data_IF_370229835222
#
_entry.id   IF_370229835222
#
_cell.length_a   1.000
_cell.length_b   1.000
_cell.length_c   1.000
_cell.angle_alpha   90.00
_cell.angle_beta   90.00
_cell.angle_gamma   90.00
#
_symmetry.space_group_name_H-M   'P 1'
#
loop_
_entity.id
_entity.type
_entity.pdbx_description
1 polymer ?
#
# COMPACT_ATOMS: atom_id res chain seq x y z
N UNK A 1 -22.00 1.35 4.09
CA UNK A 1 -21.22 1.20 3.42
C UNK A 1 -21.66 0.47 2.19
N UNK A 2 -22.10 0.02 1.08
CA UNK A 2 -22.87 -0.94 0.19
C UNK A 2 -21.80 -1.12 -0.64
N UNK A 3 -21.09 -2.42 -1.00
CA UNK A 3 -20.04 -2.73 -2.02
C UNK A 3 -20.43 -3.11 -3.33
N UNK A 4 -20.14 -2.39 -3.91
CA UNK A 4 -20.24 -2.30 -5.47
C UNK A 4 -20.38 -3.39 -6.14
N UNK A 5 -20.05 -4.87 -5.81
CA UNK A 5 -20.57 -6.13 -6.43
C UNK A 5 -21.50 -6.48 -6.00
N UNK A 6 -22.31 -5.77 -4.88
CA UNK A 6 -23.98 -6.26 -4.33
C UNK A 6 -24.88 -5.06 -4.95
N UNK A 7 -24.38 -4.17 -5.33
CA UNK A 7 -25.07 -3.09 -5.44
C UNK A 7 -25.26 -3.64 -7.39
N UNK A 8 -24.49 -4.01 -8.09
CA UNK A 8 -24.22 -4.50 -9.46
C UNK A 8 -24.15 -6.29 -9.83
N UNK A 9 -25.58 -7.12 -9.21
CA UNK A 9 -25.55 -8.39 -9.07
C UNK A 9 -25.02 -8.95 -10.46
N UNK A 10 -24.97 -8.26 -12.04
CA UNK A 10 -24.38 -8.44 -13.44
C UNK A 10 -22.76 -8.83 -12.77
N UNK A 11 -22.21 -7.41 -12.45
CA UNK A 11 -20.70 -7.86 -12.44
C UNK A 11 -20.38 -9.25 -11.96
N UNK A 12 -21.07 -10.03 -11.38
CA UNK A 12 -20.46 -11.37 -11.04
C UNK A 12 -20.32 -12.20 -11.68
N UNK A 13 -20.83 -12.11 -13.16
CA UNK A 13 -21.05 -13.06 -13.95
C UNK A 13 -19.90 -12.71 -14.77
N UNK A 14 -19.78 -10.89 -14.65
CA UNK A 14 -18.21 -10.94 -15.83
C UNK A 14 -16.85 -11.80 -15.87
N UNK A 15 -16.56 -12.62 -17.08
CA UNK A 15 -15.44 -12.74 -17.21
C UNK A 15 -14.22 -12.41 -17.50
N UNK A 16 -13.20 -12.37 -17.24
CA UNK A 16 -11.96 -12.25 -17.83
C UNK A 16 -11.40 -12.50 -19.58
N UNK A 17 -10.40 -12.33 -19.64
CA UNK A 17 -9.82 -12.60 -21.05
C UNK A 17 -9.60 -14.29 -21.16
N UNK A 18 -9.75 -14.94 -20.16
CA UNK A 18 -9.60 -16.48 -20.04
C UNK A 18 -11.04 -17.08 -19.39
N UNK A 19 -12.26 -16.12 -19.73
CA UNK A 19 -13.77 -17.18 -19.47
C UNK A 19 -13.76 -17.61 -17.97
N UNK A 20 -12.81 -16.35 -17.04
CA UNK A 20 -13.35 -16.54 -15.51
C UNK A 20 -13.52 -15.73 -15.01
N UNK A 21 -14.52 -16.19 -14.19
CA UNK A 21 -15.29 -15.12 -13.51
C UNK A 21 -14.56 -14.43 -12.11
N UNK A 22 -14.94 -13.15 -11.32
CA UNK A 22 -14.05 -13.15 -10.42
C UNK A 22 -14.39 -13.99 -8.99
N UNK A 23 -15.10 -14.71 -9.08
CA UNK A 23 -15.10 -15.68 -7.84
C UNK A 23 -14.35 -16.57 -8.05
N UNK A 24 -14.06 -17.35 -9.39
CA UNK A 24 -13.05 -18.39 -9.89
C UNK A 24 -11.27 -18.15 -9.34
N UNK A 25 -11.67 -16.55 -10.08
CA UNK A 25 -10.56 -16.24 -9.83
C UNK A 25 -9.67 -16.37 -8.36
N UNK A 26 -10.70 -15.96 -7.83
CA UNK A 26 -10.59 -15.61 -6.17
C UNK A 26 -10.07 -16.61 -4.97
N UNK A 27 -11.10 -18.12 -5.81
CA UNK A 27 -11.03 -19.61 -5.32
C UNK A 27 -9.74 -19.62 -5.60
N UNK A 28 -9.17 -19.79 -6.74
CA UNK A 28 -8.27 -19.94 -8.15
C UNK A 28 -6.49 -19.79 -6.66
N UNK A 29 -7.08 -18.09 -6.56
CA UNK A 29 -6.11 -17.76 -5.83
C UNK A 29 -5.60 -17.87 -4.13
N UNK A 30 -6.96 -18.53 -3.48
CA UNK A 30 -7.15 -19.40 -2.28
C UNK A 30 -7.54 -17.65 -1.50
N UNK A 31 -8.04 -16.37 -2.18
CA UNK A 31 -8.49 -15.85 -1.31
C UNK A 31 -9.89 -15.92 -0.91
N UNK A 32 -10.18 -16.92 -0.12
CA UNK A 32 -11.63 -17.14 0.46
C UNK A 32 -12.07 -16.04 0.86
N UNK A 33 -11.54 -14.95 1.74
CA UNK A 33 -12.51 -14.16 1.83
C UNK A 33 -13.07 -13.08 0.91
N UNK A 34 -12.34 -12.96 -0.07
CA UNK A 34 -13.18 -12.53 -1.44
C UNK A 34 -14.12 -13.26 -1.65
N UNK A 35 -13.61 -14.47 -2.24
CA UNK A 35 -14.84 -15.62 -2.88
C UNK A 35 -15.91 -15.34 -1.95
N UNK A 36 -15.92 -15.53 -0.17
CA UNK A 36 -17.23 -15.24 0.73
C UNK A 36 -17.73 -14.19 0.49
N UNK A 37 -17.41 -12.82 0.29
CA UNK A 37 -17.71 -11.62 -0.04
C UNK A 37 -18.23 -11.85 -1.56
N UNK A 38 -18.20 -11.99 -2.60
CA UNK A 38 -18.89 -12.12 -3.68
C UNK A 38 -19.92 -13.31 -3.56
N UNK A 39 -19.74 -14.59 -2.80
CA UNK A 39 -21.03 -15.06 -3.30
C UNK A 39 -22.00 -14.61 -2.05
N UNK A 40 -22.03 -14.17 -1.01
CA UNK A 40 -22.59 -14.32 0.14
C UNK A 40 -23.25 -12.39 -0.14
N UNK A 41 -22.53 -11.82 -0.64
CA UNK A 41 -22.58 -9.88 -0.34
C UNK A 41 -22.50 -9.65 0.94
N UNK A 42 -22.09 -10.08 2.13
CA UNK A 42 -22.06 -9.56 3.36
C UNK A 42 -20.42 -9.80 3.97
N UNK A 43 -19.91 -8.51 3.83
CA UNK A 43 -18.60 -8.53 4.66
C UNK A 43 -19.00 -8.86 6.05
N UNK A 44 -19.23 -10.36 6.59
CA UNK A 44 -19.13 -10.42 8.24
C UNK A 44 -17.57 -10.21 7.67
N UNK A 45 -17.19 -8.60 8.80
CA UNK A 45 -15.92 -8.87 9.26
C UNK A 45 -15.97 -10.14 10.66
N UNK A 46 -15.65 -11.38 10.35
CA UNK A 46 -15.39 -12.57 11.55
C UNK A 46 -14.19 -11.57 12.06
N UNK A 47 -14.22 -11.14 13.10
CA UNK A 47 -13.05 -10.94 13.91
C UNK A 47 -12.32 -11.87 13.92
N UNK A 48 -11.01 -11.97 13.66
CA UNK A 48 -9.81 -12.50 13.59
C UNK A 48 -9.79 -13.72 14.50
N UNK A 49 -11.19 -14.07 15.74
CA UNK A 49 -11.09 -15.28 16.26
C UNK A 49 -11.97 -16.45 15.65
N UNK A 50 -11.89 -16.69 14.29
CA UNK A 50 -12.67 -18.03 13.93
C UNK A 50 -12.26 -18.72 12.72
N UNK A 51 -10.82 -18.36 12.92
CA UNK A 51 -9.96 -19.10 12.08
C UNK A 51 -8.40 -19.36 12.67
N UNK A 52 -8.88 -19.29 13.76
CA UNK A 52 -7.79 -20.50 14.92
C UNK A 52 -8.10 -20.68 15.91
N UNK A 53 -9.30 -21.42 16.17
CA UNK A 53 -9.77 -22.58 16.96
C UNK A 53 -9.68 -24.01 17.04
N UNK A 54 -8.24 -24.16 17.56
CA UNK A 54 -7.54 -25.28 18.33
C UNK A 54 -6.26 -24.99 18.90
N UNK A 55 -5.71 -24.59 19.51
CA UNK A 55 -4.33 -25.43 20.24
C UNK A 55 -3.20 -24.74 21.38
N UNK A 56 -3.08 -23.20 20.78
CA UNK A 56 -2.50 -22.49 22.10
C UNK A 56 -3.41 -21.60 22.90
N UNK A 57 -3.88 -23.00 23.88
CA UNK A 57 -4.28 -21.51 25.29
C UNK A 57 -2.94 -21.06 25.42
N UNK A 58 -2.55 -20.11 25.92
CA UNK A 58 -1.70 -19.17 26.67
C UNK A 58 -1.09 -19.83 28.06
N UNK A 59 0.22 -20.23 27.73
CA UNK A 59 1.00 -20.66 28.92
C UNK A 59 0.62 -20.67 30.16
N UNK A 60 0.43 -18.71 30.51
CA UNK A 60 0.57 -18.31 31.65
C UNK A 60 -0.98 -17.60 31.36
N UNK A 61 -1.30 -17.25 32.59
CA UNK A 61 -2.93 -16.45 32.27
C UNK A 61 -2.12 -14.52 32.39
N UNK A 62 -2.89 -13.87 32.56
CA UNK A 62 -2.21 -12.39 32.48
C UNK A 62 -1.90 -12.09 34.19
N UNK A 63 -2.83 -12.59 35.06
CA UNK A 63 -2.36 -12.20 36.15
C UNK A 63 -1.07 -13.29 36.64
N UNK A 64 -1.09 -14.47 36.41
CA UNK A 64 0.14 -15.30 36.79
C UNK A 64 1.79 -14.43 36.22
N UNK A 65 1.48 -13.78 34.71
CA UNK A 65 2.81 -13.14 34.01
C UNK A 65 2.50 -11.74 35.18
N UNK A 66 1.64 -11.11 35.29
CA UNK A 66 2.10 -9.73 36.24
C UNK A 66 2.71 -10.35 37.65
N UNK A 67 2.33 -11.41 38.28
CA UNK A 67 3.10 -11.84 39.44
C UNK A 67 4.53 -12.05 39.43
N UNK A 68 4.62 -12.89 37.92
CA UNK A 68 5.98 -13.43 37.96
C UNK A 68 6.69 -12.05 37.57
N UNK A 69 6.42 -10.99 36.93
CA UNK A 69 6.80 -9.47 36.75
C UNK A 69 7.28 -8.82 37.73
N UNK A 70 6.08 -8.77 38.68
CA UNK A 70 6.46 -8.41 40.08
C UNK A 70 7.59 -9.19 41.02
N UNK A 71 7.43 -10.49 41.04
CA UNK A 71 8.46 -11.60 41.88
C UNK A 71 9.86 -11.81 41.27
N UNK A 72 10.20 -10.97 40.47
CA UNK A 72 11.59 -11.47 39.42
C UNK A 72 11.29 -12.93 39.13
N UNK A 73 10.47 -13.36 38.35
CA UNK A 73 10.86 -15.00 37.66
C UNK A 73 10.71 -15.37 36.40
N UNK A 74 11.97 -14.50 36.12
CA UNK A 74 12.75 -14.47 34.55
C UNK A 74 12.65 -15.55 33.70
N UNK A 75 12.25 -16.79 34.51
CA UNK A 75 11.87 -18.22 33.57
C UNK A 75 10.39 -17.61 32.83
N UNK A 76 9.83 -17.70 33.61
CA UNK A 76 7.93 -17.42 33.34
C UNK A 76 8.39 -15.78 32.02
N UNK A 77 8.95 -14.73 32.53
CA UNK A 77 8.74 -14.28 31.18
C UNK A 77 9.60 -14.33 30.06
N UNK A 78 10.57 -15.08 30.05
CA UNK A 78 11.04 -15.59 29.04
C UNK A 78 9.69 -16.43 28.18
N UNK A 79 9.53 -17.44 28.64
CA UNK A 79 8.26 -17.94 28.26
C UNK A 79 7.08 -17.10 27.48
N UNK A 80 6.93 -16.23 28.12
CA UNK A 80 5.76 -15.28 27.50
C UNK A 80 6.41 -14.43 26.05
N UNK A 81 7.61 -14.35 26.14
CA UNK A 81 8.54 -13.87 25.29
C UNK A 81 8.49 -14.48 24.12
N UNK A 82 8.87 -15.40 24.43
CA UNK A 82 8.55 -16.76 23.39
C UNK A 82 7.31 -17.55 22.74
N UNK A 83 6.47 -17.21 23.83
CA UNK A 83 4.84 -17.48 23.20
C UNK A 83 4.36 -16.58 21.94
N UNK A 84 3.85 -17.47 21.13
CA UNK A 84 3.24 -16.76 19.93
C UNK A 84 1.97 -15.97 20.05
N UNK A 85 1.35 -14.76 20.29
CA UNK A 85 0.25 -14.21 20.42
C UNK A 85 -0.67 -13.96 18.75
N UNK A 86 -1.78 -14.25 18.88
CA UNK A 86 -2.77 -13.83 17.36
C UNK A 86 -2.61 -12.21 17.45
N UNK A 87 -2.12 -11.01 18.09
CA UNK A 87 -2.14 -9.86 17.83
C UNK A 87 -0.91 -9.62 18.44
N UNK A 88 0.14 -9.03 17.37
CA UNK A 88 1.27 -8.20 18.10
C UNK A 88 1.13 -7.29 19.04
N UNK A 89 0.26 -6.43 18.46
CA UNK A 89 -1.01 -4.94 19.52
C UNK A 89 -1.16 -5.53 20.48
N UNK A 90 -1.89 -6.40 21.21
CA UNK A 90 -2.38 -7.08 22.68
C UNK A 90 -0.87 -7.63 22.74
N UNK A 91 0.11 -8.52 22.72
CA UNK A 91 1.33 -8.77 22.86
C UNK A 91 2.06 -7.44 23.78
N UNK A 92 1.88 -6.71 23.09
CA UNK A 92 3.00 -5.12 23.03
C UNK A 92 1.76 -4.57 24.20
N UNK A 93 1.14 -4.51 24.50
CA UNK A 93 -0.12 -3.95 25.73
C UNK A 93 0.49 -4.68 26.87
N UNK A 94 0.62 -6.21 26.60
CA UNK A 94 0.83 -6.99 27.79
C UNK A 94 1.87 -6.69 28.30
N UNK A 95 3.20 -6.70 27.14
CA UNK A 95 4.56 -6.56 28.00
C UNK A 95 4.51 -5.16 28.39
N UNK A 96 4.01 -3.89 27.67
CA UNK A 96 3.70 -2.76 28.40
C UNK A 96 3.12 -2.89 29.97
N UNK A 97 2.40 -3.74 30.17
CA UNK A 97 2.10 -3.58 31.34
C UNK A 97 2.55 -4.18 32.31
N UNK A 98 3.27 -5.20 31.57
CA UNK A 98 4.28 -6.22 32.84
C UNK A 98 5.59 -5.17 32.89
N UNK A 99 6.21 -4.61 32.05
CA UNK A 99 6.81 -3.67 32.34
C UNK A 99 7.11 -2.83 33.61
N UNK A 100 5.48 -1.98 33.06
CA UNK A 100 5.08 -1.10 34.33
C UNK A 100 4.88 -1.68 35.72
N UNK A 101 4.40 -2.98 36.01
CA UNK A 101 4.46 -4.15 37.20
C UNK A 101 5.84 -4.67 37.66
N UNK A 102 6.47 -4.50 36.31
CA UNK A 102 8.15 -4.89 37.70
C UNK A 102 9.15 -3.56 38.01
N UNK A 103 8.76 -2.52 37.11
CA UNK A 103 9.27 -1.14 37.54
C UNK A 103 8.57 -0.58 39.35
N UNK A 104 7.57 -0.95 39.19
CA UNK A 104 6.60 -0.21 40.61
C UNK A 104 7.41 -1.00 41.73
N UNK A 105 7.78 -2.53 41.56
CA UNK A 105 9.05 -3.41 42.67
C UNK A 105 10.13 -3.37 42.26
N UNK A 106 10.48 -2.65 41.69
CA UNK A 106 12.22 -2.10 41.42
C UNK A 106 12.83 -3.51 40.91
N UNK A 107 11.91 -4.27 40.00
CA UNK A 107 12.54 -5.81 39.50
C UNK A 107 13.28 -5.48 38.12
N UNK A 108 14.37 -4.63 38.47
CA UNK A 108 14.96 -4.43 37.58
C UNK A 108 15.47 -5.17 36.27
N UNK A 109 16.13 -6.23 36.42
CA UNK A 109 16.71 -7.86 35.65
C UNK A 109 15.08 -8.20 34.79
N UNK A 110 13.86 -8.28 34.99
CA UNK A 110 13.03 -8.32 34.22
C UNK A 110 12.47 -7.19 33.27
N UNK A 111 13.00 -5.91 33.99
CA UNK A 111 12.81 -4.60 32.96
C UNK A 111 13.17 -4.55 32.20
N UNK A 112 14.83 -4.83 32.52
CA UNK A 112 15.86 -5.10 31.27
C UNK A 112 15.05 -6.09 30.35
N UNK A 113 15.17 -7.16 30.57
CA UNK A 113 14.62 -8.14 29.14
C UNK A 113 13.36 -7.74 28.84
N UNK A 114 12.63 -7.26 29.42
CA UNK A 114 10.74 -6.59 28.80
C UNK A 114 11.12 -5.41 28.02
N UNK A 115 12.11 -4.61 28.47
CA UNK A 115 12.20 -3.35 27.64
C UNK A 115 13.36 -3.73 26.31
N UNK A 116 14.02 -4.21 26.51
CA UNK A 116 14.69 -5.11 25.33
C UNK A 116 13.98 -5.51 24.25
N UNK A 117 13.13 -6.59 24.39
CA UNK A 117 12.29 -7.26 23.73
C UNK A 117 11.03 -6.03 23.26
N UNK A 118 10.39 -5.39 24.35
CA UNK A 118 9.39 -4.45 23.99
C UNK A 118 10.08 -3.46 22.92
N UNK A 119 11.47 -2.96 22.76
CA UNK A 119 12.56 -2.10 21.80
C UNK A 119 12.38 -2.52 20.39
N UNK A 120 12.74 -4.06 20.34
CA UNK A 120 13.65 -4.29 19.75
C UNK A 120 13.18 -4.93 18.62
N UNK A 121 11.50 -5.67 19.12
CA UNK A 121 10.89 -6.85 18.11
C UNK A 121 9.22 -6.62 18.26
N UNK A 122 9.00 -5.40 19.51
CA UNK A 122 7.43 -5.41 19.60
C UNK A 122 7.03 -3.93 18.45
N UNK A 123 8.23 -2.67 19.31
CA UNK A 123 7.65 -1.89 18.57
C UNK A 123 8.53 -1.36 17.32
N UNK A 124 9.03 -1.92 16.86
CA UNK A 124 9.57 -1.72 15.46
C UNK A 124 8.80 -1.93 14.15
N UNK A 125 7.45 -2.51 14.33
CA UNK A 125 6.29 -3.04 13.62
C UNK A 125 4.80 -2.36 13.22
N UNK A 126 4.33 -1.27 14.01
CA UNK A 126 3.16 -0.44 14.27
C UNK A 126 3.18 0.68 14.31
N UNK A 127 4.53 1.75 13.63
CA UNK A 127 4.35 2.21 12.59
C UNK A 127 3.16 1.64 11.39
N UNK A 128 1.85 1.69 11.62
CA UNK A 128 1.41 1.51 9.96
C UNK A 128 1.73 2.97 9.52
N UNK A 129 2.04 3.13 8.01
CA UNK A 129 2.28 3.87 7.38
C UNK A 129 1.51 5.34 7.61
N UNK A 130 0.05 4.66 7.60
CA UNK A 130 -1.21 5.40 7.96
C UNK A 130 -1.19 6.38 8.96
N UNK A 131 -0.88 6.08 9.76
CA UNK A 131 -1.11 6.75 11.45
C UNK A 131 -0.22 7.71 11.75
N UNK A 132 0.57 8.27 11.73
CA UNK A 132 1.49 9.23 12.13
C UNK A 132 1.73 10.55 11.23
N UNK A 133 1.08 10.84 9.81
CA UNK A 133 1.05 11.90 9.18
C UNK A 133 2.45 12.14 8.29
N UNK A 134 3.48 11.48 8.84
CA UNK A 134 4.46 11.42 8.26
C UNK A 134 4.15 11.54 6.83
N UNK A 135 4.11 12.18 6.14
CA UNK A 135 5.04 12.18 4.71
C UNK A 135 5.71 10.85 4.04
N UNK A 136 5.43 10.10 3.57
CA UNK A 136 6.65 9.17 2.92
C UNK A 136 7.54 10.42 1.88
N UNK A 137 8.14 10.32 3.13
CA UNK A 137 9.63 10.37 2.01
C UNK A 137 10.51 9.99 1.20
N UNK A 138 9.63 9.68 0.31
CA UNK A 138 9.68 9.09 -0.91
C UNK A 138 11.34 9.84 -1.32
N UNK A 139 12.09 9.06 -2.05
CA UNK A 139 13.51 9.86 -2.13
C UNK A 139 12.67 10.38 -3.50
N UNK A 140 13.22 11.62 -3.97
CA UNK A 140 12.81 12.46 -4.78
C UNK A 140 12.75 11.80 -6.28
N UNK A 141 13.86 10.96 -6.61
CA UNK A 141 13.62 9.99 -8.20
C UNK A 141 12.09 9.51 -7.78
N UNK A 142 11.94 8.68 -6.66
CA UNK A 142 10.69 7.97 -6.67
C UNK A 142 9.15 8.67 -6.70
N UNK A 143 9.29 10.02 -5.97
CA UNK A 143 8.32 11.14 -6.06
C UNK A 143 7.95 11.50 -7.03
N UNK A 144 8.64 11.58 -7.61
CA UNK A 144 8.66 12.24 -8.97
C UNK A 144 7.71 11.40 -10.18
N UNK A 145 8.29 9.97 -10.05
CA UNK A 145 7.94 8.94 -10.97
C UNK A 145 6.16 8.72 -10.09
N UNK A 146 5.94 8.91 -9.25
CA UNK A 146 4.72 8.43 -8.32
C UNK A 146 3.74 9.81 -9.06
N UNK A 147 4.54 11.47 -8.35
CA UNK A 147 3.74 12.00 -9.37
C UNK A 147 3.66 12.86 -10.83
N UNK A 148 4.41 12.26 -11.35
CA UNK A 148 4.20 11.66 -12.99
C UNK A 148 3.04 10.54 -13.63
N UNK A 149 2.89 10.04 -12.59
CA UNK A 149 1.77 8.41 -12.73
C UNK A 149 0.63 9.03 -12.41
N UNK A 150 0.39 10.14 -11.54
CA UNK A 150 -0.94 10.32 -10.51
C UNK A 150 -1.42 11.57 -11.40
N UNK A 151 -0.45 12.69 -11.96
CA UNK A 151 -0.67 13.71 -12.88
C UNK A 151 -1.00 12.78 -14.65
N UNK A 152 -0.52 12.01 -14.72
CA UNK A 152 -0.85 11.15 -15.97
C UNK A 152 -2.55 10.98 -16.08
N UNK A 153 -2.60 10.18 -14.38
CA UNK A 153 -3.94 9.51 -14.54
C UNK A 153 -4.73 10.78 -14.17
N UNK A 154 -4.69 12.02 -13.68
CA UNK A 154 -5.65 12.64 -13.87
C UNK A 154 -6.15 13.56 -14.69
N UNK A 155 -4.92 13.91 -15.96
CA UNK A 155 -5.06 14.49 -17.22
C UNK A 155 -5.94 13.27 -17.78
N UNK A 156 -5.88 11.90 -18.09
CA UNK A 156 -6.76 11.18 -18.69
C UNK A 156 -8.06 10.69 -17.92
N UNK A 157 -8.50 11.04 -16.41
CA UNK A 157 -9.53 10.16 -16.24
C UNK A 157 -10.57 12.18 -16.22
N UNK A 158 -10.34 13.11 -15.48
CA UNK A 158 -10.54 14.26 -15.16
C UNK A 158 -10.33 15.10 -16.48
N UNK A 159 -9.57 15.24 -17.25
CA UNK A 159 -9.42 16.16 -18.10
C UNK A 159 -9.28 17.06 -17.56
N UNK A 160 -7.65 17.00 -16.51
CA UNK A 160 -7.79 18.39 -15.48
C UNK A 160 -6.22 17.93 -15.25
N UNK A 161 -5.31 19.02 -15.52
CA UNK A 161 -4.09 19.26 -15.62
C UNK A 161 -3.42 19.11 -14.17
N UNK A 162 -4.25 18.59 -13.02
CA UNK A 162 -3.84 18.59 -11.44
C UNK A 162 -3.12 17.44 -11.28
N UNK A 163 -1.65 18.18 -10.69
CA UNK A 163 -0.97 17.39 -10.36
C UNK A 163 -1.23 16.84 -8.84
N UNK A 164 -1.26 15.29 -8.84
CA UNK A 164 -2.23 15.16 -7.20
C UNK A 164 -1.13 14.93 -6.67
N UNK A 165 -0.94 15.37 -5.18
CA UNK A 165 0.27 15.90 -4.51
C UNK A 165 -0.49 15.43 -2.90
N UNK A 166 0.05 13.84 -2.65
CA UNK A 166 0.04 13.29 -1.48
C UNK A 166 -0.20 14.07 -0.51
N UNK A 167 0.74 15.44 -0.21
CA UNK A 167 0.65 16.53 0.71
C UNK A 167 -0.11 17.29 0.86
N UNK A 168 -0.87 17.58 -0.38
CA UNK A 168 -1.87 18.68 -0.39
C UNK A 168 -3.03 18.39 -0.87
N UNK A 169 -4.27 18.15 -0.19
CA UNK A 169 -5.43 17.67 0.47
C UNK A 169 -6.18 18.11 -1.04
N UNK A 170 -5.95 19.58 -1.42
CA UNK A 170 -6.96 20.30 -2.34
C UNK A 170 -6.29 20.08 -3.82
N UNK A 171 -5.42 19.47 -3.98
CA UNK A 171 -5.03 18.66 -5.17
C UNK A 171 -6.24 17.88 -5.35
N UNK A 172 -6.37 16.66 -4.65
CA UNK A 172 -7.79 15.81 -4.75
C UNK A 172 -8.86 16.65 -4.75
N UNK A 173 -9.11 17.30 -4.38
CA UNK A 173 -10.87 18.12 -4.71
C UNK A 173 -10.54 18.96 -5.29
N UNK A 174 -9.33 19.52 -6.24
CA UNK A 174 -9.33 19.82 -8.01
C UNK A 174 -9.62 18.72 -8.83
N UNK A 175 -9.15 17.24 -8.76
CA UNK A 175 -9.37 16.40 -9.59
C UNK A 175 -10.77 15.80 -9.12
N UNK A 176 -11.54 15.53 -8.20
CA UNK A 176 -12.86 15.61 -7.66
C UNK A 176 -13.85 16.31 -8.61
N UNK A 177 -13.60 17.78 -8.52
CA UNK A 177 -14.42 18.96 -9.40
C UNK A 177 -14.23 18.47 -10.96
N UNK A 178 -13.08 18.18 -11.62
CA UNK A 178 -12.68 18.24 -12.41
C UNK A 178 -13.24 17.13 -13.36
N UNK A 179 -13.66 15.99 -12.38
CA UNK A 179 -14.25 14.69 -12.93
C UNK A 179 -16.12 14.93 -13.09
N UNK A 180 -16.57 15.70 -11.81
CA UNK A 180 -17.31 16.37 -11.61
C UNK A 180 -17.92 17.05 -13.38
N UNK A 181 -17.26 17.58 -13.26
CA UNK A 181 -17.35 19.13 -14.72
C UNK A 181 -17.10 18.20 -15.75
N UNK A 182 -16.20 16.95 -16.02
CA UNK A 182 -16.35 15.95 -16.94
C UNK A 182 -17.74 15.52 -17.35
N UNK A 183 -17.92 14.97 -16.08
CA UNK A 183 -19.65 13.89 -16.01
C UNK A 183 -20.53 14.59 -16.53
N UNK A 184 -20.61 15.68 -15.78
CA UNK A 184 -21.52 16.74 -16.56
C UNK A 184 -21.47 17.48 -17.78
N UNK A 185 -20.46 17.45 -18.42
CA UNK A 185 -20.38 17.76 -19.74
C UNK A 185 -20.60 16.77 -20.87
N UNK A 186 -20.33 15.64 -20.55
CA UNK A 186 -20.74 14.30 -21.30
C UNK A 186 -22.43 13.91 -20.49
N UNK A 187 -22.91 14.15 -19.75
CA UNK A 187 -24.25 13.88 -19.36
C UNK A 187 -25.09 15.28 -20.57
N UNK A 188 -24.27 16.00 -20.85
CA UNK A 188 -25.28 17.14 -21.63
C UNK A 188 -24.82 16.86 -22.88
N UNK A 189 -23.97 16.11 -23.63
CA UNK A 189 -23.80 15.75 -24.37
C UNK A 189 -24.22 14.92 -24.97
N UNK A 190 -24.97 13.61 -23.99
CA UNK A 190 -25.70 12.63 -24.36
C UNK A 190 -27.34 13.16 -24.49
N UNK A 191 -27.30 13.85 -23.73
CA UNK A 191 -28.27 14.69 -23.43
C UNK A 191 -29.09 15.49 -25.31
N UNK A 192 -27.92 15.67 -25.79
CA UNK A 192 -28.14 16.40 -27.22
C UNK A 192 -28.45 15.76 -27.85
N UNK A 193 -27.74 13.60 -27.95
CA UNK A 193 -27.90 12.71 -29.19
C UNK A 193 -29.43 12.71 -29.42
N UNK A 194 -30.20 13.06 -30.47
CA UNK A 194 -31.43 12.89 -30.71
C UNK A 194 -31.62 12.47 -31.87
N UNK A 195 -30.07 12.04 -32.60
CA UNK A 195 -30.28 11.09 -34.06
C UNK A 195 -28.96 10.09 -33.82
N UNK A 196 -28.94 8.82 -34.90
CA UNK A 196 -27.92 7.86 -34.78
C UNK A 196 -26.22 8.77 -35.44
N UNK A 197 -26.73 9.80 -36.17
CA UNK A 197 -25.78 10.92 -36.90
C UNK A 197 -25.25 11.45 -35.69
N UNK A 198 -25.94 12.03 -34.70
CA UNK A 198 -25.20 12.76 -33.55
C UNK A 198 -24.07 11.53 -32.75
N UNK A 199 -24.78 10.00 -32.33
CA UNK A 199 -24.45 9.25 -31.93
C UNK A 199 -22.58 8.70 -32.57
N UNK A 200 -22.60 8.31 -34.11
CA UNK A 200 -21.71 8.60 -34.63
C UNK A 200 -20.62 9.61 -34.79
N UNK A 201 -20.65 10.78 -34.52
CA UNK A 201 -20.43 12.31 -34.86
C UNK A 201 -19.58 12.39 -33.33
N UNK A 202 -20.07 11.55 -31.92
CA UNK A 202 -19.74 11.45 -30.62
C UNK A 202 -18.62 10.10 -31.10
N UNK A 203 -18.45 8.86 -31.01
CA UNK A 203 -17.61 8.30 -31.62
C UNK A 203 -16.69 8.44 -32.39
N UNK A 204 -16.96 9.37 -33.63
CA UNK A 204 -15.54 9.85 -34.29
C UNK A 204 -14.86 10.62 -33.42
N UNK A 205 -15.62 11.79 -32.12
CA UNK A 205 -14.64 12.54 -31.39
C UNK A 205 -13.97 11.94 -30.71
N UNK A 206 -14.45 10.89 -30.18
CA UNK A 206 -14.23 9.83 -29.15
C UNK A 206 -12.87 9.49 -29.33
N UNK A 207 -12.97 8.79 -30.63
CA UNK A 207 -11.85 7.77 -31.49
C UNK A 207 -10.69 8.95 -31.59
N UNK A 208 -11.18 10.27 -32.30
CA UNK A 208 -10.04 11.42 -32.54
C UNK A 208 -9.60 11.49 -31.24
N UNK A 209 -9.80 11.88 -30.19
CA UNK A 209 -9.44 12.51 -29.08
C UNK A 209 -8.13 11.50 -27.99
N UNK A 210 -8.95 9.86 -28.21
CA UNK A 210 -8.32 8.41 -27.78
C UNK A 210 -7.30 8.84 -28.69
N UNK A 211 -7.14 8.49 -30.25
CA UNK A 211 -5.87 8.86 -30.97
C UNK A 211 -5.20 9.56 -30.71
N UNK A 212 -4.98 11.00 -30.37
CA UNK A 212 -4.40 12.33 -30.12
C UNK A 212 -3.72 11.98 -28.89
N UNK A 213 -4.82 11.24 -27.55
CA UNK A 213 -4.00 11.21 -25.99
C UNK A 213 -3.02 10.15 -26.34
N UNK A 214 -2.95 8.87 -27.52
CA UNK A 214 -2.46 7.75 -27.53
C UNK A 214 -1.30 8.15 -28.30
N UNK A 215 -0.97 9.43 -29.24
CA UNK A 215 -0.02 9.84 -29.92
C UNK A 215 0.91 10.83 -29.21
N UNK A 216 0.63 11.86 -28.03
CA UNK A 216 1.37 12.15 -27.24
C UNK A 216 1.74 11.36 -26.06
N UNK A 217 1.44 10.18 -25.82
CA UNK A 217 1.67 9.51 -24.36
C UNK A 217 2.48 8.30 -25.25
N UNK A 218 2.52 8.07 -26.76
CA UNK A 218 3.90 7.26 -27.07
C UNK A 218 5.22 8.34 -27.65
N UNK A 219 4.78 10.00 -27.80
CA UNK A 219 5.97 10.76 -27.73
C UNK A 219 6.44 10.98 -26.49
N UNK A 220 5.70 11.08 -25.28
CA UNK A 220 6.49 11.34 -24.53
C UNK A 220 7.10 10.09 -23.64
N UNK A 221 6.92 8.50 -24.72
CA UNK A 221 7.19 7.55 -23.93
C UNK A 221 8.55 7.53 -24.75
N UNK A 222 8.54 7.57 -25.74
CA UNK A 222 9.59 7.79 -26.58
C UNK A 222 10.81 8.63 -26.34
N UNK A 223 10.43 9.77 -26.19
CA UNK A 223 11.35 11.32 -24.50
C UNK A 223 11.72 10.22 -23.49
N UNK A 224 10.99 10.14 -23.24
CA UNK A 224 12.10 8.74 -21.91
C UNK A 224 13.00 7.63 -21.67
N UNK A 225 12.55 7.53 -23.13
CA UNK A 225 13.52 6.31 -23.42
C UNK A 225 14.92 6.62 -24.51
N UNK A 226 14.78 7.83 -24.65
CA UNK A 226 15.97 8.48 -25.02
C UNK A 226 17.06 9.14 -23.43
N UNK A 227 16.02 9.84 -22.92
CA UNK A 227 16.37 9.91 -21.64
C UNK A 227 17.13 8.95 -20.61
N UNK A 228 16.29 8.09 -20.79
CA UNK A 228 16.95 6.42 -20.30
C UNK A 228 18.74 6.08 -20.85
N UNK A 229 18.24 5.92 -22.04
CA UNK A 229 19.31 5.90 -22.58
C UNK A 229 20.63 6.77 -23.02
N UNK A 230 20.62 7.85 -22.52
CA UNK A 230 21.38 8.88 -22.21
C UNK A 230 22.08 8.70 -20.85
N UNK A 231 21.00 9.04 -19.82
CA UNK A 231 21.72 8.39 -18.58
C UNK A 231 22.32 7.20 -18.59
N UNK A 232 21.96 5.68 -19.11
CA UNK A 232 22.79 4.87 -18.93
C UNK A 232 24.14 4.97 -19.60
N UNK A 233 24.24 5.61 -20.81
CA UNK A 233 25.12 6.18 -21.09
C UNK A 233 26.42 6.63 -19.84
N UNK A 234 25.70 7.35 -19.16
CA UNK A 234 26.82 8.62 -18.23
C UNK A 234 26.58 7.55 -17.20
N UNK A 235 25.94 6.62 -17.04
CA UNK A 235 26.69 5.81 -15.32
C UNK A 235 27.53 5.10 -15.86
N UNK A 236 27.56 4.49 -17.17
CA UNK A 236 28.92 3.71 -17.66
C UNK A 236 30.12 4.35 -18.16
N UNK A 237 30.21 5.68 -18.51
CA UNK A 237 31.16 6.26 -18.70
C UNK A 237 31.32 7.18 -16.91
N UNK A 238 30.71 7.04 -16.21
CA UNK A 238 31.12 7.80 -15.14
C UNK A 238 31.83 6.35 -14.29
N UNK A 239 31.21 5.07 -13.96
CA UNK A 239 31.88 3.98 -13.99
C UNK A 239 33.17 3.57 -14.19
N UNK A 240 33.38 3.70 -15.67
CA UNK A 240 34.85 3.65 -16.24
C UNK A 240 35.88 4.78 -15.62
N UNK A 241 35.23 6.31 -15.39
CA UNK A 241 36.84 6.57 -15.26
C UNK A 241 36.59 6.85 -13.50
N UNK A 242 35.69 6.29 -13.14
CA UNK A 242 35.86 6.06 -11.02
C UNK A 242 36.84 4.59 -11.22
N UNK A 243 36.59 3.55 -12.00
CA UNK A 243 37.85 2.28 -11.99
C UNK A 243 38.94 2.61 -12.85
N UNK A 244 39.41 3.43 -13.98
CA UNK A 244 40.94 4.41 -14.30
C UNK A 244 41.14 5.09 -13.10
N UNK A 245 40.61 6.23 -12.19
CA UNK A 245 40.85 6.88 -10.93
C UNK A 245 41.72 5.53 -9.83
N UNK A 246 40.79 4.65 -9.45
CA UNK A 246 41.11 3.54 -8.14
C UNK A 246 42.48 2.74 -8.70
N UNK A 247 42.26 2.37 -9.98
CA UNK A 247 43.58 2.32 -10.45
C UNK A 247 44.62 3.02 -10.37
N UNK A 248 44.83 3.94 -11.10
CA UNK A 248 46.21 5.11 -10.35
C UNK A 248 46.25 5.27 -9.12
N UNK A 249 45.27 4.91 -8.45
CA UNK A 249 45.89 5.33 -6.75
C UNK A 249 46.18 4.17 -5.94
N UNK A 250 45.83 3.25 -6.40
CA UNK A 250 46.88 1.77 -6.47
C UNK A 250 48.03 1.94 -6.69
N UNK A 251 48.13 1.79 -8.18
CA UNK A 251 49.36 2.24 -8.61
C UNK A 251 50.38 3.10 -7.75
N UNK A 252 49.50 4.22 -7.12
CA UNK A 252 50.70 5.45 -6.73
C UNK A 252 50.87 5.15 -4.73
N UNK A 253 49.92 3.75 -4.41
CA UNK A 253 50.48 3.47 -3.13
C UNK A 253 51.38 2.39 -3.25
N UNK A 254 51.83 1.88 -4.27
CA UNK A 254 52.83 1.09 -4.00
C UNK A 254 54.47 1.16 -4.49
N UNK A 255 54.34 2.43 -4.99
CA UNK A 255 55.86 2.72 -5.12
C UNK A 255 55.81 4.05 -3.65
#
# INVERSE_FOLDING_TARGET
>A
MELFVIKYPATKRQTNKTGLTALQIAQKLKFARIAELIETGKAVPKSSKDQYAKDDEHKHDYETLVQAARNGHAKIILEFIDERYESKEEKRRLCYKLIQAAKQVKQYQIVDILEHYYNTKLSTELASDMELGVTFTLNEHYKKILLGFLSGLSDLIADSPVVLDPADPNTYRDLFSGLTANVAKCSQELQQVTSEQDVRKLIDRDETNTTEQLTKINEQLAQLLESRDYLQTHIQDTDERLFKQQRLTALQRNV
#
